data_IF_966227702615
#
_entry.id   IF_966227702615
#
_cell.length_a   1.000
_cell.length_b   1.000
_cell.length_c   1.000
_cell.angle_alpha   90.00
_cell.angle_beta   90.00
_cell.angle_gamma   90.00
#
_symmetry.space_group_name_H-M   'P 1'
#
loop_
_entity.id
_entity.type
_entity.pdbx_description
1 polymer ?
#
# COMPACT_ATOMS: atom_id res chain seq x y z
N UNK A 1 3.76 -5.91 -12.51
CA UNK A 1 3.00 -6.46 -11.76
C UNK A 1 2.17 -5.50 -12.10
N UNK A 2 0.72 -5.38 -12.40
CA UNK A 2 -0.37 -4.77 -12.46
C UNK A 2 -1.06 -4.21 -11.22
N UNK A 3 -1.06 -2.95 -10.78
CA UNK A 3 -2.29 -3.26 -9.27
C UNK A 3 -3.20 -1.82 -9.22
N UNK A 4 -3.56 -1.78 -8.47
CA UNK A 4 -4.81 -0.42 -8.73
C UNK A 4 -3.90 0.67 -7.25
N UNK A 5 -3.68 1.38 -7.76
CA UNK A 5 -3.16 2.36 -6.38
C UNK A 5 -4.02 3.85 -6.21
N UNK A 6 -4.51 4.31 -5.45
CA UNK A 6 -5.57 5.13 -4.94
C UNK A 6 -5.94 5.45 -6.22
N UNK A 7 -6.87 4.17 -6.38
CA UNK A 7 -8.33 3.93 -8.02
C UNK A 7 -7.36 3.84 -9.13
N UNK A 8 -6.29 4.77 -9.14
CA UNK A 8 -5.27 4.21 -10.79
C UNK A 8 -5.04 2.92 -11.21
N UNK A 9 -4.54 2.96 -12.05
CA UNK A 9 -4.15 1.72 -12.55
C UNK A 9 -2.16 1.65 -12.61
N UNK A 10 -2.03 0.85 -12.26
CA UNK A 10 -0.34 1.07 -12.13
C UNK A 10 0.46 0.41 -12.39
N UNK A 11 1.25 -0.43 -13.17
CA UNK A 11 2.27 -1.11 -12.81
C UNK A 11 3.32 -0.99 -11.71
N UNK A 12 3.92 -2.51 -11.50
CA UNK A 12 5.14 -2.26 -10.21
C UNK A 12 5.80 -3.56 -10.39
N UNK A 13 7.06 -3.82 -9.87
CA UNK A 13 8.45 -4.76 -10.01
C UNK A 13 8.22 -5.19 -8.57
N UNK A 14 7.62 -4.03 -7.09
CA UNK A 14 8.07 -4.43 -5.56
C UNK A 14 7.03 -5.70 -5.03
N UNK A 15 7.65 -6.40 -4.37
CA UNK A 15 7.15 -7.57 -4.09
C UNK A 15 6.36 -7.40 -2.78
N UNK A 16 6.41 -6.62 -2.22
CA UNK A 16 5.72 -6.41 -0.72
C UNK A 16 5.25 -4.66 -0.87
N UNK A 17 4.17 -4.71 0.38
CA UNK A 17 3.88 -3.28 0.66
C UNK A 17 4.72 -2.25 1.10
N UNK A 18 6.18 -2.81 1.67
CA UNK A 18 7.19 -2.05 1.95
C UNK A 18 8.28 -1.31 0.90
N UNK A 19 8.28 -2.83 -0.05
CA UNK A 19 9.09 -2.30 -1.38
C UNK A 19 8.08 -1.24 -2.48
N UNK A 20 7.01 -1.51 -2.38
CA UNK A 20 6.28 -0.31 -2.82
C UNK A 20 6.16 0.99 -2.74
N UNK A 21 6.00 1.00 -1.19
CA UNK A 21 6.20 2.72 -0.60
C UNK A 21 7.28 2.96 -0.71
N UNK A 22 8.76 2.62 -0.78
CA UNK A 22 10.08 2.70 -1.22
C UNK A 22 10.32 2.88 -2.27
N UNK A 23 9.12 2.23 -3.55
CA UNK A 23 9.43 2.94 -4.85
C UNK A 23 8.64 4.23 -5.41
N UNK A 24 8.10 4.73 -4.30
CA UNK A 24 6.88 5.77 -4.46
C UNK A 24 7.51 6.82 -3.47
N UNK A 25 8.94 6.71 -2.93
CA UNK A 25 9.10 7.64 -2.22
C UNK A 25 8.39 8.23 -0.54
N UNK A 26 7.36 7.14 -0.32
CA UNK A 26 6.90 7.26 0.91
C UNK A 26 6.99 6.48 2.36
N UNK A 27 8.11 5.57 2.31
CA UNK A 27 8.79 5.03 3.20
C UNK A 27 9.20 6.00 4.18
N UNK A 28 8.78 5.14 5.36
CA UNK A 28 8.63 6.29 6.74
C UNK A 28 7.66 7.15 7.08
N UNK A 29 7.34 8.15 5.98
CA UNK A 29 5.92 8.60 6.16
C UNK A 29 4.52 7.84 7.26
N UNK A 30 4.33 9.03 7.50
CA UNK A 30 3.13 8.86 8.69
C UNK A 30 1.60 8.33 8.02
N UNK A 31 1.91 7.22 7.00
CA UNK A 31 0.54 6.71 6.53
C UNK A 31 0.51 5.27 6.76
N UNK A 32 -1.03 5.27 6.39
CA UNK A 32 -1.90 4.02 6.58
C UNK A 32 -2.02 3.60 5.25
N UNK A 33 -1.91 2.00 5.31
CA UNK A 33 -2.11 1.39 3.81
C UNK A 33 -3.03 0.72 4.24
N UNK A 34 -4.19 0.40 2.93
CA UNK A 34 -4.71 -0.45 2.58
C UNK A 34 -4.72 -1.30 1.93
N UNK A 35 -4.78 -2.81 1.95
CA UNK A 35 -4.68 -3.52 0.79
C UNK A 35 -6.15 -4.56 0.70
N UNK A 36 -6.28 -4.25 -0.72
CA UNK A 36 -7.90 -5.10 -0.78
C UNK A 36 -9.35 -4.89 0.27
N UNK A 37 -9.41 -3.41 0.97
CA UNK A 37 -10.10 -3.39 1.53
C UNK A 37 -9.76 -3.58 2.99
N UNK A 38 -8.46 -4.44 3.45
CA UNK A 38 -7.93 -4.80 4.65
C UNK A 38 -6.71 -3.52 4.95
N UNK A 39 -6.94 -3.11 5.88
CA UNK A 39 -5.89 -2.18 6.63
C UNK A 39 -4.54 -3.22 7.11
N UNK A 40 -3.48 -2.53 6.54
CA UNK A 40 -2.44 -3.47 6.76
C UNK A 40 -1.39 -2.88 7.86
N UNK A 41 -1.08 -3.38 8.86
CA UNK A 41 -0.37 -3.23 10.38
C UNK A 41 1.07 -2.68 9.53
N UNK A 42 1.40 -1.72 10.00
CA UNK A 42 2.95 -0.86 9.43
C UNK A 42 4.10 -1.90 9.62
N UNK A 43 3.91 -2.85 10.72
CA UNK A 43 4.85 -4.01 11.16
C UNK A 43 5.12 -4.98 10.06
N UNK A 44 3.73 -5.17 9.74
CA UNK A 44 4.04 -6.26 8.22
C UNK A 44 4.00 -6.02 7.10
N UNK A 45 4.25 -4.72 6.87
CA UNK A 45 4.67 -4.21 5.76
C UNK A 45 5.78 -4.72 4.76
N UNK A 46 6.47 -4.94 5.43
CA UNK A 46 7.30 -5.99 4.76
C UNK A 46 7.22 -7.35 4.57
N UNK A 47 6.47 -8.00 5.17
CA UNK A 47 5.72 -9.13 5.14
C UNK A 47 4.32 -9.75 4.25
N UNK A 48 4.00 -8.46 3.71
CA UNK A 48 2.85 -8.66 3.46
C UNK A 48 3.00 -7.75 1.75
N UNK A 49 3.39 -9.67 1.21
CA UNK A 49 3.44 -9.60 -0.18
C UNK A 49 2.40 -9.09 -1.29
N UNK A 50 2.51 -8.69 -2.03
CA UNK A 50 1.76 -8.14 -3.44
C UNK A 50 1.56 -9.02 -4.27
N UNK A 51 0.44 -8.94 -4.61
CA UNK A 51 -0.03 -9.75 -5.93
C UNK A 51 -0.47 -8.63 -6.88
N UNK A 52 -0.69 -9.51 -8.41
CA UNK A 52 -0.87 -9.02 -9.78
C UNK A 52 -2.59 -8.90 -9.12
N UNK A 53 -3.39 -7.63 -9.48
CA UNK A 53 -4.57 -7.25 -9.52
C UNK A 53 -4.93 -6.61 -8.24
N UNK A 54 -3.75 -6.91 -6.97
CA UNK A 54 -4.26 -6.24 -5.93
C UNK A 54 -4.31 -4.87 -5.74
N UNK A 55 -5.52 -4.26 -4.91
CA UNK A 55 -5.51 -2.94 -5.08
C UNK A 55 -4.51 -2.00 -3.66
N UNK A 56 -4.52 -1.09 -3.41
CA UNK A 56 -3.60 -0.20 -2.77
C UNK A 56 -4.54 1.11 -2.32
N UNK A 57 -4.50 1.40 -1.47
CA UNK A 57 -5.17 2.71 -0.62
C UNK A 57 -4.09 3.35 0.41
N UNK A 58 -3.99 4.69 -0.05
CA UNK A 58 -3.12 5.61 1.29
C UNK A 58 -4.67 6.08 1.72
N UNK A 59 -4.97 5.83 3.10
CA UNK A 59 -5.55 6.27 3.85
C UNK A 59 -5.52 7.21 5.03
N UNK A 60 -5.89 8.42 5.20
CA UNK A 60 -5.68 9.47 5.87
C UNK A 60 -7.02 8.91 6.89
N UNK A 61 -6.29 8.60 8.65
CA UNK A 61 -7.59 8.22 9.22
C UNK A 61 -8.03 9.71 9.46
N UNK A 62 -9.51 9.40 9.51
CA UNK A 62 -10.79 10.96 9.72
C UNK A 62 -10.48 10.80 10.80
N UNK A 63 -9.78 10.90 12.18
CA UNK A 63 -10.40 11.02 13.38
C UNK A 63 -11.85 11.34 13.28
N UNK A 64 -12.72 10.66 13.74
CA UNK A 64 -13.67 11.39 13.91
C UNK A 64 -14.05 11.73 15.33
N UNK A 65 -14.40 12.69 15.89
CA UNK A 65 -14.69 13.23 17.41
C UNK A 65 -14.25 13.22 18.54
#
# INVERSE_FOLDING_TARGET
MGIRFNGEPRETVSSSVQEFLRELQLEGRPIAVELNRAIVPRAAYQETVLKDGDAIEIVQFVGGG
#
